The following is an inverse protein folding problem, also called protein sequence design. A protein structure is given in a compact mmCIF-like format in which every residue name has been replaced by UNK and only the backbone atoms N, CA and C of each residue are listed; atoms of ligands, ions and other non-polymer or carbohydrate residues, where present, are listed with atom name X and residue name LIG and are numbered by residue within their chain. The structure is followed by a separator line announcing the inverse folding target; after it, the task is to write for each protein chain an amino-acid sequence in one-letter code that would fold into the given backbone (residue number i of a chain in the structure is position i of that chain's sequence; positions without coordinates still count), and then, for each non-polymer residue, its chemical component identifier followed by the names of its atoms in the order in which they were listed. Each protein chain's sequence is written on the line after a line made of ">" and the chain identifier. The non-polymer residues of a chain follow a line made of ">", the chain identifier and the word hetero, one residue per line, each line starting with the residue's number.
data_IF_633311602137
#
_entry.id   IF_633311602137
#
_cell.length_a   1.000
_cell.length_b   1.000
_cell.length_c   1.000
_cell.angle_alpha   90.00
_cell.angle_beta   90.00
_cell.angle_gamma   90.00
#
_symmetry.space_group_name_H-M   'P 1'
#
loop_
_entity.id
_entity.type
_entity.pdbx_description
1 polymer ?
#
# COMPACT_ATOMS: atom_id res chain seq x y z
N UNK A 1 2.45 -7.04 -7.79
CA UNK A 1 3.20 -7.60 -6.66
C UNK A 1 3.47 -8.86 -7.20
N UNK A 2 5.20 -9.53 -6.96
CA UNK A 2 4.98 -10.81 -7.01
C UNK A 2 5.37 -11.58 -5.45
N UNK A 3 4.84 -13.21 -5.59
CA UNK A 3 5.19 -13.54 -4.05
C UNK A 3 6.23 -13.65 -3.02
N UNK A 4 7.64 -13.56 -3.94
CA UNK A 4 8.99 -13.01 -3.38
C UNK A 4 9.01 -11.72 -2.87
N UNK A 5 8.47 -10.89 -3.82
CA UNK A 5 8.75 -8.97 -3.35
C UNK A 5 7.88 -9.19 -1.76
N UNK A 6 6.23 -9.83 -1.77
CA UNK A 6 5.63 -9.75 -0.61
C UNK A 6 6.48 -10.75 0.97
N UNK A 7 6.87 -11.69 0.54
CA UNK A 7 7.80 -12.84 1.31
C UNK A 7 8.96 -11.75 2.23
N UNK A 8 9.95 -11.07 1.06
CA UNK A 8 11.32 -10.15 1.51
C UNK A 8 10.58 -9.12 1.85
N UNK A 9 9.15 -8.45 1.62
CA UNK A 9 8.60 -7.24 2.68
C UNK A 9 8.86 -7.85 4.18
N UNK A 10 7.87 -9.09 4.42
CA UNK A 10 7.37 -9.24 5.28
C UNK A 10 8.88 -10.01 6.23
N UNK A 11 9.65 -10.05 5.71
CA UNK A 11 11.08 -10.72 6.34
C UNK A 11 11.67 -9.44 6.89
N UNK A 12 11.98 -8.11 6.30
CA UNK A 12 12.84 -7.36 6.39
C UNK A 12 11.77 -6.10 7.14
N UNK A 13 10.87 -6.81 7.62
CA UNK A 13 10.26 -5.36 8.09
C UNK A 13 10.04 -5.63 9.80
N UNK A 14 10.27 -4.31 10.33
CA UNK A 14 10.34 -4.27 11.71
C UNK A 14 8.64 -4.85 12.36
N UNK A 15 8.98 -5.14 13.40
CA UNK A 15 8.01 -5.63 14.62
C UNK A 15 7.14 -4.55 14.66
N UNK A 16 7.48 -3.41 14.75
CA UNK A 16 6.72 -2.46 14.96
C UNK A 16 5.83 -1.85 13.49
N UNK A 17 6.15 -1.64 12.67
CA UNK A 17 5.57 -1.68 11.22
C UNK A 17 5.05 -2.57 10.98
N UNK A 18 4.95 -4.41 11.64
CA UNK A 18 4.15 -5.18 11.65
C UNK A 18 2.74 -5.36 12.40
N UNK A 19 3.21 -4.81 13.65
CA UNK A 19 1.84 -4.58 14.02
C UNK A 19 1.38 -3.61 13.92
N UNK A 20 1.72 -1.83 12.68
CA UNK A 20 0.57 -1.09 11.93
C UNK A 20 0.08 -2.10 10.83
N UNK A 21 0.68 -2.53 10.15
CA UNK A 21 -0.05 -3.32 9.06
C UNK A 21 -1.20 -4.59 9.75
N UNK A 22 -1.14 -5.44 10.85
CA UNK A 22 -1.61 -6.09 11.60
C UNK A 22 -3.03 -5.39 11.87
N UNK A 23 -2.90 -4.34 11.94
CA UNK A 23 -4.27 -2.73 12.40
C UNK A 23 -5.39 -3.41 11.13
N UNK A 24 -5.08 -3.45 9.77
CA UNK A 24 -5.46 -3.66 8.41
C UNK A 24 -6.30 -4.62 8.33
N UNK A 25 -5.89 -5.71 9.09
CA UNK A 25 -6.60 -6.90 9.01
C UNK A 25 -7.57 -6.92 9.15
N UNK A 26 -8.76 -7.73 8.16
CA UNK A 26 -9.86 -8.09 8.50
C UNK A 26 -10.02 -8.46 10.23
N UNK A 27 -11.34 -8.03 11.27
CA UNK A 27 -11.67 -7.74 12.44
C UNK A 27 -11.35 -9.50 12.83
N UNK A 28 -11.92 -10.39 12.00
CA UNK A 28 -12.44 -11.78 11.67
C UNK A 28 -10.83 -13.01 12.00
N UNK A 29 -9.46 -11.89 11.69
CA UNK A 29 -8.41 -12.35 11.12
C UNK A 29 -7.40 -12.53 12.67
N UNK A 30 -6.67 -13.38 12.99
CA UNK A 30 -5.83 -13.29 13.76
C UNK A 30 -4.23 -12.07 13.52
N UNK A 31 -4.36 -11.80 14.25
CA UNK A 31 -3.07 -10.85 13.71
C UNK A 31 -1.15 -11.69 13.68
N UNK A 32 -1.69 -12.43 12.84
CA UNK A 32 -0.17 -12.66 12.53
C UNK A 32 0.57 -12.32 11.23
N UNK A 33 1.83 -13.12 10.50
CA UNK A 33 2.41 -12.92 9.53
C UNK A 33 2.06 -13.69 8.17
N UNK A 34 1.44 -14.66 8.81
CA UNK A 34 0.69 -15.60 7.95
C UNK A 34 -0.29 -15.20 7.80
N UNK A 35 -1.59 -14.56 8.37
CA UNK A 35 -2.76 -13.93 7.71
C UNK A 35 -2.59 -13.13 6.80
N UNK A 36 -1.59 -11.59 7.03
CA UNK A 36 -1.18 -10.74 6.96
C UNK A 36 -0.81 -11.11 5.02
N UNK A 37 0.18 -12.00 5.24
CA UNK A 37 0.22 -12.64 3.77
C UNK A 37 -0.46 -13.56 2.91
N UNK A 38 -1.64 -14.11 3.49
CA UNK A 38 -3.10 -14.77 2.71
C UNK A 38 -3.50 -13.44 2.43
N UNK A 39 -3.74 -12.47 3.33
CA UNK A 39 -5.03 -11.45 2.79
C UNK A 39 -3.86 -11.12 1.67
N UNK A 40 -2.23 -10.41 1.27
CA UNK A 40 -2.15 -9.87 0.40
C UNK A 40 -1.67 -10.69 -1.46
N UNK A 41 -2.14 -12.35 -0.90
CA UNK A 41 -2.21 -12.87 -1.72
C UNK A 41 -3.41 -13.33 -2.24
N UNK A 42 -4.75 -12.77 -1.73
CA UNK A 42 -5.74 -12.93 -1.81
C UNK A 42 -6.36 -12.22 -2.95
N UNK A 43 -7.36 -13.21 -3.88
CA UNK A 43 -7.67 -12.38 -5.35
C UNK A 43 -8.67 -11.18 -5.01
N UNK A 44 -9.02 -10.98 -3.76
CA UNK A 44 -9.81 -10.00 -3.31
C UNK A 44 -8.89 -8.90 -3.12
N UNK A 45 -7.44 -8.55 -2.51
CA UNK A 45 -6.60 -7.95 -2.28
C UNK A 45 -5.80 -7.05 -3.85
N UNK A 46 -5.35 -7.82 -4.35
CA UNK A 46 -5.16 -8.23 -6.06
C UNK A 46 -6.28 -7.21 -6.50
N UNK A 47 -8.05 -7.54 -6.66
CA UNK A 47 -8.61 -6.93 -7.69
C UNK A 47 -8.36 -5.25 -6.80
N UNK A 48 -8.79 -5.28 -5.78
CA UNK A 48 -9.08 -3.56 -4.43
C UNK A 48 -7.64 -3.05 -5.44
N UNK A 49 -6.40 -3.56 -5.70
CA UNK A 49 -5.19 -2.98 -5.56
C UNK A 49 -5.20 -2.20 -7.07
N UNK A 50 -5.49 -2.92 -7.94
CA UNK A 50 -6.24 -2.53 -9.47
C UNK A 50 -7.07 -1.60 -9.68
N UNK A 51 -8.12 -1.80 -8.85
CA UNK A 51 -9.28 -0.55 -9.11
C UNK A 51 -8.93 0.60 -9.00
N UNK A 52 -7.72 0.54 -7.90
CA UNK A 52 -7.39 1.58 -6.88
C UNK A 52 -6.69 2.28 -8.21
N UNK A 53 -5.55 1.26 -8.69
CA UNK A 53 -4.72 1.80 -9.91
C UNK A 53 -5.85 2.80 -10.62
N UNK A 54 -6.70 1.97 -11.46
CA UNK A 54 -7.65 2.31 -12.28
C UNK A 54 -8.26 3.35 -12.06
N UNK A 55 -8.73 3.81 -10.83
CA UNK A 55 -9.21 5.19 -10.15
C UNK A 55 -8.28 6.45 -10.36
N UNK A 56 -6.80 5.80 -9.80
CA UNK A 56 -5.57 6.79 -10.20
C UNK A 56 -4.83 7.04 -11.34
N UNK A 57 -5.17 6.15 -11.98
CA UNK A 57 -4.99 6.72 -13.71
C UNK A 57 -5.88 7.71 -14.20
N UNK A 58 -6.98 7.85 -13.78
CA UNK A 58 -8.22 8.18 -14.68
C UNK A 58 -8.61 10.30 -13.79
N UNK A 59 -7.38 10.38 -13.74
CA UNK A 59 -7.46 11.78 -12.99
C UNK A 59 -7.55 12.13 -11.55
N UNK A 60 -7.48 11.09 -11.20
CA UNK A 60 -7.93 10.56 -9.70
C UNK A 60 -6.52 10.49 -9.08
N UNK A 61 -5.27 10.15 -9.67
CA UNK A 61 -4.13 11.14 -9.05
C UNK A 61 -3.40 12.38 -8.81
N UNK A 62 -4.19 13.31 -10.15
CA UNK A 62 -4.25 14.52 -9.50
C UNK A 62 -4.67 15.00 -8.35
N UNK A 63 -6.26 14.09 -8.28
CA UNK A 63 -7.65 14.97 -7.19
C UNK A 63 -6.64 14.53 -5.99
N UNK A 64 -6.48 13.62 -5.71
CA UNK A 64 -6.03 13.09 -4.52
C UNK A 64 -4.88 13.53 -3.72
N UNK A 65 -4.13 14.15 -4.83
CA UNK A 65 -2.50 14.95 -4.47
C UNK A 65 -2.88 15.85 -3.80
N UNK A 66 -3.72 16.39 -4.75
CA UNK A 66 -4.07 17.54 -4.51
C UNK A 66 -5.05 18.26 -2.96
N UNK A 67 -5.85 17.42 -2.56
CA UNK A 67 -6.78 16.99 -1.88
C UNK A 67 -6.12 16.86 -0.35
N UNK A 68 -5.33 15.66 -0.26
CA UNK A 68 -4.04 15.36 0.67
C UNK A 68 -3.18 16.36 0.77
N UNK A 69 -2.86 17.00 -0.38
CA UNK A 69 -1.55 18.22 0.11
C UNK A 69 -0.15 17.59 -0.18
N UNK A 70 -0.08 16.61 -0.99
CA UNK A 70 1.13 15.60 -1.15
C UNK A 70 1.07 16.54 -2.73
N UNK A 71 2.76 15.86 -3.64
CA UNK A 71 3.14 16.75 -4.48
C UNK A 71 2.40 15.51 -5.41
N UNK A 72 2.24 16.32 -6.78
CA UNK A 72 1.73 15.10 -8.04
C UNK A 72 2.99 15.00 -8.66
N UNK A 73 3.12 13.64 -8.59
CA UNK A 73 3.91 12.83 -9.84
C UNK A 73 3.34 12.10 -10.75
N UNK A 74 2.20 12.87 -11.36
CA UNK A 74 1.94 11.22 -12.12
C UNK A 74 1.16 10.40 -12.00
N UNK A 75 0.20 10.22 -12.61
CA UNK A 75 -1.22 9.41 -12.58
C UNK A 75 -0.67 7.57 -12.26
N UNK A 76 -1.71 7.03 -11.69
CA UNK A 76 -1.38 5.54 -11.25
C UNK A 76 -0.52 5.53 -9.70
N UNK A 77 -0.68 4.08 -9.19
CA UNK A 77 -0.45 3.83 -8.34
C UNK A 77 1.06 4.09 -8.03
N UNK A 78 1.65 3.45 -8.88
CA UNK A 78 3.14 3.97 -8.35
C UNK A 78 3.71 5.17 -8.45
N UNK A 79 3.30 6.37 -9.01
CA UNK A 79 3.32 7.92 -8.79
C UNK A 79 3.02 8.10 -7.73
N UNK A 80 1.70 8.03 -7.40
CA UNK A 80 1.29 8.12 -6.35
C UNK A 80 1.99 7.49 -4.73
N UNK A 81 2.55 6.46 -4.59
CA UNK A 81 3.20 5.66 -3.62
C UNK A 81 4.83 6.65 -3.62
N UNK A 82 5.17 6.70 -4.72
CA UNK A 82 6.98 7.02 -4.76
C UNK A 82 6.22 9.14 -4.55
N UNK A 83 5.59 9.84 -4.49
CA UNK A 83 5.25 10.94 -3.71
C UNK A 83 5.28 11.10 -2.67
N UNK A 84 4.45 9.87 -1.77
CA UNK A 84 4.04 9.42 -0.64
C UNK A 84 5.50 9.32 0.59
N UNK A 85 6.18 8.31 -0.10
CA UNK A 85 7.64 8.02 0.32
C UNK A 85 8.50 9.27 -0.08
N UNK A 86 8.85 9.67 -1.25
CA UNK A 86 9.52 11.12 -1.10
C UNK A 86 9.14 12.17 0.28
N UNK A 87 7.91 12.28 0.37
CA UNK A 87 7.09 13.19 1.19
C UNK A 87 7.68 12.58 2.95
N UNK A 88 7.62 11.51 3.27
CA UNK A 88 8.08 10.72 4.29
C UNK A 88 9.31 10.86 4.70
N UNK A 89 10.31 10.77 3.47
CA UNK A 89 11.71 10.49 3.69
C UNK A 89 12.37 12.75 3.69
N UNK A 90 11.68 13.49 3.02
CA UNK A 90 11.46 15.17 3.41
C UNK A 90 11.24 15.45 4.81
N UNK A 91 10.64 14.79 5.35
CA UNK A 91 10.09 15.63 7.05
C UNK A 91 11.22 15.17 8.23
N UNK A 92 12.19 13.87 7.39
CA UNK A 92 13.28 13.69 8.54
C UNK A 92 14.80 14.22 7.91
#
# INVERSE_FOLDING_TARGET
>A
LTPEAIQSLLDNITDIQLQKLYSFLPEDQEKSKENLRSVLYSSFFKRSAGELTSALNNGGGFTVSRALGHPYEGEGIAAYLNSLFKEVNKKE
#
